data_IF_784517656394
#
_entry.id   IF_784517656394
#
_cell.length_a   1.000
_cell.length_b   1.000
_cell.length_c   1.000
_cell.angle_alpha   90.00
_cell.angle_beta   90.00
_cell.angle_gamma   90.00
#
_symmetry.space_group_name_H-M   'P 1'
#
loop_
_entity.id
_entity.type
_entity.pdbx_description
1 polymer ?
#
# COMPACT_ATOMS: atom_id res chain seq x y z
N UNK A 1 -16.06 -7.16 7.85
CA UNK A 1 -15.14 -7.69 8.08
C UNK A 1 -13.59 -6.99 7.27
N UNK A 2 -12.94 -6.72 8.22
CA UNK A 2 -11.85 -5.57 7.87
C UNK A 2 -10.86 -6.61 7.61
N UNK A 3 -10.64 -8.21 7.97
CA UNK A 3 -9.40 -8.68 7.81
C UNK A 3 -10.00 -9.50 6.87
N UNK A 4 -11.16 -10.05 6.41
CA UNK A 4 -11.68 -10.93 4.77
C UNK A 4 -10.92 -10.10 3.90
N UNK A 5 -11.49 -8.47 4.28
CA UNK A 5 -11.21 -7.49 3.00
C UNK A 5 -9.59 -7.45 2.69
N UNK A 6 -9.36 -7.26 3.67
CA UNK A 6 -7.51 -7.11 3.51
C UNK A 6 -6.65 -8.59 2.87
N UNK A 7 -7.17 -9.75 3.34
CA UNK A 7 -7.27 -10.90 2.89
C UNK A 7 -7.01 -10.96 1.59
N UNK A 8 -8.67 -10.25 1.29
CA UNK A 8 -8.58 -10.59 -0.95
C UNK A 8 -8.05 -10.27 -1.11
N UNK A 9 -7.73 -8.85 -1.06
CA UNK A 9 -6.42 -7.71 -1.46
C UNK A 9 -5.39 -8.45 -1.29
N UNK A 10 -4.73 -8.73 -0.61
CA UNK A 10 -3.30 -9.27 -0.69
C UNK A 10 -3.49 -10.56 -1.43
N UNK A 11 -4.55 -11.30 -1.61
CA UNK A 11 -4.52 -12.52 -2.69
C UNK A 11 -4.65 -11.85 -4.09
N UNK A 12 -5.35 -10.58 -4.47
CA UNK A 12 -4.88 -10.06 -5.93
C UNK A 12 -3.62 -9.42 -6.20
N UNK A 13 -2.99 -8.68 -4.89
CA UNK A 13 -1.67 -8.57 -5.21
C UNK A 13 -0.43 -9.47 -5.69
N UNK A 14 -0.58 -11.11 -4.63
CA UNK A 14 0.34 -11.49 -4.72
C UNK A 14 -0.04 -12.28 -6.14
N UNK A 15 -1.63 -12.64 -6.72
CA UNK A 15 -1.51 -12.93 -7.92
C UNK A 15 -1.12 -11.94 -9.19
N UNK A 16 -0.62 -10.66 -9.17
CA UNK A 16 -0.16 -10.27 -9.80
C UNK A 16 1.39 -10.30 -9.82
N UNK A 17 2.01 -10.23 -8.71
CA UNK A 17 3.37 -10.90 -8.66
C UNK A 17 3.60 -11.87 -9.44
N UNK A 18 2.79 -12.64 -8.57
CA UNK A 18 3.16 -14.30 -9.99
C UNK A 18 3.30 -14.50 -11.09
N UNK A 19 2.42 -13.18 -11.56
CA UNK A 19 3.03 -12.76 -13.29
C UNK A 19 3.80 -11.92 -13.65
N UNK A 20 4.51 -11.08 -12.63
CA UNK A 20 5.45 -10.55 -12.70
C UNK A 20 5.20 -9.22 -13.15
N UNK A 21 3.64 -8.48 -13.05
CA UNK A 21 2.96 -7.69 -12.89
C UNK A 21 3.31 -6.56 -11.59
N UNK A 22 3.54 -5.52 -11.52
CA UNK A 22 3.83 -4.71 -10.53
C UNK A 22 2.46 -4.00 -10.22
N UNK A 23 1.27 -3.34 -9.85
CA UNK A 23 0.19 -2.80 -9.55
C UNK A 23 0.50 -1.39 -9.15
N UNK A 24 1.39 -0.77 -8.74
CA UNK A 24 2.26 0.33 -8.39
C UNK A 24 1.13 1.72 -7.79
N UNK A 25 -0.20 1.27 -7.55
CA UNK A 25 -1.03 2.62 -7.24
C UNK A 25 -2.03 1.64 -5.83
N UNK A 26 -1.62 0.63 -5.19
CA UNK A 26 -2.42 0.28 -4.21
C UNK A 26 -2.78 1.29 -2.84
N UNK A 27 -4.27 1.39 -2.82
CA UNK A 27 -4.58 2.58 -1.88
C UNK A 27 -6.01 1.79 -2.14
N UNK A 28 -7.39 2.11 -0.11
CA UNK A 28 -8.34 1.91 -0.73
C UNK A 28 -9.27 2.33 -1.66
N UNK A 29 -8.96 3.20 -2.53
CA UNK A 29 -9.49 3.38 -3.36
C UNK A 29 -9.43 3.09 -4.81
N UNK A 30 -8.07 2.33 -5.21
CA UNK A 30 -8.02 0.98 -6.07
C UNK A 30 -8.92 0.24 -5.76
N UNK A 31 -9.27 -0.11 -5.11
CA UNK A 31 -10.21 -1.48 -4.39
C UNK A 31 -11.66 -1.16 -4.65
N UNK A 32 -12.28 -1.98 -5.32
CA UNK A 32 -13.67 -2.34 -5.71
C UNK A 32 -13.93 -2.99 -5.18
N UNK A 33 -15.66 -3.09 -4.23
CA UNK A 33 -16.26 -4.14 -4.16
C UNK A 33 -17.49 -5.07 -4.65
N UNK A 34 -16.76 -6.01 -5.17
CA UNK A 34 -18.15 -7.11 -5.79
C UNK A 34 -19.62 -6.99 -5.39
N UNK A 35 -20.80 -7.38 -6.18
CA UNK A 35 -21.54 -7.91 -5.97
C UNK A 35 -21.84 -8.65 -4.18
N UNK A 36 -20.76 -9.89 -4.30
CA UNK A 36 -20.58 -10.79 -3.61
C UNK A 36 -19.85 -10.33 -2.22
N UNK A 37 -19.94 -9.27 -2.27
CA UNK A 37 -18.62 -8.15 -1.29
C UNK A 37 -17.44 -8.86 -1.10
N UNK A 38 -16.67 -9.23 -2.30
CA UNK A 38 -15.61 -9.73 -2.43
C UNK A 38 -14.76 -8.09 -2.92
N UNK A 39 -13.64 -7.83 -2.45
CA UNK A 39 -12.36 -6.96 -2.93
C UNK A 39 -11.89 -7.49 -4.37
N UNK A 40 -11.98 -6.83 -5.40
CA UNK A 40 -11.14 -6.32 -6.49
C UNK A 40 -10.01 -5.50 -6.71
N UNK A 41 -8.88 -5.65 -6.71
CA UNK A 41 -8.13 -4.71 -7.75
C UNK A 41 -8.56 -4.00 -8.67
N UNK A 42 -8.36 -2.77 -9.08
CA UNK A 42 -8.76 -2.11 -10.00
C UNK A 42 -7.23 -1.00 -10.62
N UNK A 43 -7.55 0.18 -11.59
CA UNK A 43 -6.44 0.84 -11.91
C UNK A 43 -5.29 0.44 -12.37
N UNK A 44 -5.29 -1.11 -13.04
CA UNK A 44 -4.11 -1.95 -12.54
C UNK A 44 -2.99 -1.56 -14.05
N UNK A 45 -2.47 -0.43 -13.81
CA UNK A 45 -1.60 0.35 -15.35
C UNK A 45 -1.76 1.70 -15.56
N UNK A 46 -2.31 3.04 -14.81
CA UNK A 46 -2.95 4.32 -15.74
C UNK A 46 -1.79 4.99 -15.09
N UNK A 47 -0.90 5.14 -14.28
CA UNK A 47 0.53 5.69 -13.42
C UNK A 47 1.48 5.01 -14.68
N UNK A 48 1.50 4.47 -15.44
CA UNK A 48 2.98 4.02 -16.37
C UNK A 48 2.59 4.96 -17.58
N UNK A 49 1.50 5.92 -17.58
CA UNK A 49 0.77 6.89 -18.79
C UNK A 49 1.86 8.14 -18.64
N UNK A 50 1.75 7.92 -16.59
CA UNK A 50 1.66 9.76 -16.27
C UNK A 50 3.55 9.90 -16.01
N UNK A 51 4.61 8.96 -16.04
CA UNK A 51 5.01 9.03 -15.60
C UNK A 51 6.52 9.89 -16.79
N UNK A 52 6.02 10.39 -18.10
CA UNK A 52 6.20 10.71 -18.96
C UNK A 52 6.65 12.32 -18.87
N UNK A 53 6.22 12.90 -17.99
CA UNK A 53 6.09 14.58 -17.89
C UNK A 53 6.79 14.82 -16.13
N UNK A 54 7.61 15.33 -16.42
CA UNK A 54 8.27 15.87 -15.14
C UNK A 54 7.80 17.62 -15.10
N UNK A 55 6.76 17.41 -13.64
CA UNK A 55 6.45 18.75 -13.68
C UNK A 55 4.60 19.09 -14.33
N UNK A 56 4.06 18.15 -13.27
CA UNK A 56 1.96 18.79 -13.67
C UNK A 56 2.17 19.43 -11.98
N UNK A 57 2.87 20.23 -11.99
CA UNK A 57 1.82 21.69 -11.31
C UNK A 57 0.74 22.23 -11.92
N UNK A 58 -0.32 21.66 -11.33
CA UNK A 58 -1.51 22.06 -11.16
C UNK A 58 -1.97 21.71 -9.96
N UNK A 59 -2.41 22.53 -9.03
CA UNK A 59 -2.95 22.00 -7.71
C UNK A 59 -4.35 21.24 -7.80
N UNK A 60 -4.38 20.09 -8.31
CA UNK A 60 -5.83 18.87 -8.61
C UNK A 60 -5.02 17.58 -8.68
N UNK A 61 -4.93 17.01 -7.14
CA UNK A 61 -5.07 15.33 -6.74
C UNK A 61 -3.87 14.44 -7.78
N UNK A 62 -2.80 14.23 -7.33
CA UNK A 62 -2.73 12.83 -7.59
C UNK A 62 -2.02 12.95 -6.10
N UNK A 63 -2.60 12.66 -5.35
CA UNK A 63 -2.84 12.19 -3.68
C UNK A 63 -2.25 10.80 -3.49
N UNK A 64 -1.21 10.44 -3.83
CA UNK A 64 -1.31 8.96 -3.58
C UNK A 64 0.07 9.05 -2.83
N UNK A 65 0.99 9.91 -2.64
CA UNK A 65 2.12 9.91 -1.64
C UNK A 65 2.05 9.00 0.00
N UNK A 66 1.03 9.25 0.05
CA UNK A 66 0.60 8.50 1.41
C UNK A 66 1.01 6.90 1.21
N UNK A 67 1.03 6.54 0.48
CA UNK A 67 0.79 4.64 0.15
C UNK A 67 2.44 4.47 -0.19
N UNK A 68 3.42 5.85 -0.70
CA UNK A 68 4.13 5.76 -1.32
C UNK A 68 5.47 5.03 -0.50
N UNK A 69 5.89 4.28 -1.34
CA UNK A 69 7.58 3.54 -0.59
C UNK A 69 8.78 4.04 -0.74
N UNK A 70 9.28 4.69 0.41
CA UNK A 70 10.35 5.90 0.51
C UNK A 70 11.51 5.53 -0.69
N UNK A 71 12.05 4.46 -1.06
CA UNK A 71 12.69 4.47 -2.36
C UNK A 71 12.10 4.94 -3.59
N UNK A 72 11.17 5.60 -3.81
CA UNK A 72 10.07 6.09 -4.84
C UNK A 72 10.36 7.26 -5.14
N UNK A 73 10.48 8.36 -3.75
CA UNK A 73 10.85 9.66 -3.80
C UNK A 73 12.41 10.12 -4.50
N UNK A 74 13.36 8.88 -4.79
CA UNK A 74 14.30 9.09 -5.70
C UNK A 74 14.56 8.85 -7.11
N UNK A 75 13.20 8.79 -7.45
CA UNK A 75 12.81 8.53 -8.90
C UNK A 75 12.70 6.84 -9.09
N UNK A 76 13.14 6.04 -8.32
CA UNK A 76 13.45 4.91 -8.43
C UNK A 76 11.87 4.20 -9.08
N UNK A 77 12.45 3.37 -9.83
CA UNK A 77 10.49 2.56 -10.54
C UNK A 77 9.81 1.45 -9.41
N UNK A 78 8.88 1.43 -10.18
CA UNK A 78 7.64 0.75 -8.96
C UNK A 78 8.05 -0.34 -9.30
N UNK A 79 8.37 -1.21 -7.85
CA UNK A 79 8.57 -2.68 -7.96
C UNK A 79 7.28 -3.34 -7.39
N UNK A 80 7.91 -4.71 -7.04
CA UNK A 80 6.71 -5.71 -6.07
C UNK A 80 7.03 -5.10 -5.12
N UNK A 81 8.30 -5.28 -4.12
CA UNK A 81 8.18 -4.23 -3.03
C UNK A 81 7.74 -3.00 -2.81
N UNK A 82 7.61 -2.31 -3.60
CA UNK A 82 7.01 -0.71 -3.00
C UNK A 82 5.23 -1.14 -3.24
N UNK A 83 4.90 -2.12 -4.18
CA UNK A 83 3.55 -2.94 -3.91
C UNK A 83 3.09 -3.60 -2.33
N UNK A 84 4.46 -3.88 -1.72
CA UNK A 84 4.31 -4.96 -0.61
C UNK A 84 4.15 -3.69 0.60
N UNK A 85 4.91 -2.44 0.31
CA UNK A 85 4.34 -1.33 0.85
C UNK A 85 3.40 -0.72 0.70
N UNK A 86 2.75 -0.20 0.07
CA UNK A 86 1.71 0.93 -0.18
C UNK A 86 0.45 -0.61 -0.03
N UNK A 87 0.85 -1.84 -0.26
CA UNK A 87 -0.58 -2.74 0.53
C UNK A 87 -0.53 -2.59 1.61
N UNK A 88 0.54 -2.09 2.75
CA UNK A 88 0.44 -2.67 4.28
C UNK A 88 -0.09 -1.77 4.47
N UNK A 89 0.20 -0.03 4.02
CA UNK A 89 -0.55 1.20 4.34
C UNK A 89 -1.99 0.64 3.86
N UNK A 90 -2.30 0.68 2.85
CA UNK A 90 -3.71 0.11 2.30
C UNK A 90 -4.18 -0.74 3.41
N UNK A 91 -3.62 -1.35 3.96
CA UNK A 91 -4.15 -2.45 4.89
C UNK A 91 -4.61 -1.94 6.47
N UNK A 92 -3.75 -0.90 6.85
CA UNK A 92 -3.76 0.06 7.71
C UNK A 92 -5.12 1.01 7.86
N UNK A 93 -5.57 1.43 6.18
CA UNK A 93 -6.43 2.55 5.79
C UNK A 93 -7.63 1.53 6.14
N UNK A 94 -7.85 0.30 5.29
CA UNK A 94 -8.98 -0.58 5.59
C UNK A 94 -9.16 -0.61 7.06
N UNK A 95 -8.54 -0.83 7.88
CA UNK A 95 -8.54 -1.28 9.02
C UNK A 95 -9.34 0.02 10.24
N UNK A 96 -8.14 0.72 9.95
CA UNK A 96 -8.94 2.42 10.24
C UNK A 96 -9.83 2.98 10.09
N UNK A 97 -10.25 2.82 8.78
CA UNK A 97 -11.40 3.57 7.51
C UNK A 97 -10.85 5.07 7.46
N UNK A 98 -8.87 5.83 8.19
CA UNK A 98 -8.90 7.11 8.04
C UNK A 98 -7.81 6.94 6.84
N UNK A 99 -7.65 8.09 6.29
CA UNK A 99 -6.87 8.57 5.51
C UNK A 99 -5.35 8.31 5.94
N UNK A 100 -4.05 7.98 5.75
CA UNK A 100 -3.10 7.69 6.33
C UNK A 100 -2.26 9.49 6.15
N UNK A 101 -1.80 9.72 7.61
CA UNK A 101 -0.88 10.97 8.12
C UNK A 101 -2.53 11.96 7.35
N UNK A 102 -3.14 12.55 7.92
CA UNK A 102 -4.75 12.95 7.60
C UNK A 102 -4.13 14.53 7.98
N UNK A 103 -5.05 15.54 7.37
CA UNK A 103 -4.50 17.50 7.54
C UNK A 103 -2.72 17.65 6.64
N UNK A 104 -2.15 16.33 6.41
CA UNK A 104 -0.88 16.88 5.90
C UNK A 104 -0.91 17.35 4.40
N UNK A 105 0.10 18.11 3.38
CA UNK A 105 0.43 18.21 2.19
C UNK A 105 1.50 17.39 2.06
N UNK A 106 1.35 17.50 0.60
CA UNK A 106 2.13 16.27 -0.15
C UNK A 106 3.94 16.00 0.16
N UNK A 107 4.42 17.46 0.55
CA UNK A 107 5.80 17.46 0.61
C UNK A 107 6.16 16.88 2.32
N UNK A 108 4.95 17.34 3.09
CA UNK A 108 5.29 17.01 4.98
C UNK A 108 4.75 15.68 4.83
N UNK A 109 4.14 14.83 4.36
CA UNK A 109 4.04 13.27 4.00
C UNK A 109 5.07 12.49 3.54
N UNK A 110 6.16 13.27 2.14
CA UNK A 110 6.93 12.80 2.17
C UNK A 110 8.44 13.11 2.53
N UNK A 111 8.58 13.99 3.57
CA UNK A 111 9.65 14.20 4.86
C UNK A 111 9.40 13.10 5.77
N UNK A 112 7.80 12.63 6.14
CA UNK A 112 7.52 12.00 7.26
C UNK A 112 8.13 10.56 7.08
N UNK A 113 7.32 9.96 5.55
CA UNK A 113 7.90 8.59 5.28
C UNK A 113 9.03 8.56 5.12
N UNK A 114 10.22 9.70 4.56
CA UNK A 114 11.73 9.65 4.41
C UNK A 114 11.92 9.66 5.89
N UNK A 115 11.61 10.04 6.82
CA UNK A 115 11.86 10.01 8.04
C UNK A 115 11.89 8.62 8.77
N UNK A 116 11.44 7.50 7.95
CA UNK A 116 10.64 6.57 8.52
C UNK A 116 9.92 6.30 9.20
N UNK A 117 8.95 7.78 9.40
CA UNK A 117 7.38 7.64 10.34
C UNK A 117 6.38 6.68 9.49
N UNK A 118 5.84 6.45 10.59
CA UNK A 118 4.26 5.52 9.93
C UNK A 118 3.12 6.35 10.77
N UNK A 119 2.37 5.92 10.29
CA UNK A 119 0.89 6.19 10.97
C UNK A 119 0.61 4.83 12.39
N UNK A 120 -0.23 5.65 12.99
CA UNK A 120 0.11 5.29 14.67
C UNK A 120 -0.83 3.67 14.65
N UNK A 121 -0.42 2.50 15.69
CA UNK A 121 -1.16 1.92 15.46
C UNK A 121 -2.80 1.90 16.26
N UNK A 122 -3.53 0.85 15.49
CA UNK A 122 -4.73 1.21 15.98
C UNK A 122 -5.24 0.27 17.12
N UNK A 123 -5.87 0.44 17.41
CA UNK A 123 -6.16 0.05 19.64
C UNK A 123 -6.90 -1.58 19.23
N UNK A 124 -7.50 -2.03 18.05
CA UNK A 124 -8.34 -3.11 18.14
C UNK A 124 -7.54 -4.06 16.76
N UNK A 125 -5.83 -3.72 16.57
CA UNK A 125 -5.16 -4.81 15.91
C UNK A 125 -4.52 -5.58 16.56
N UNK A 126 -4.85 -7.30 16.16
CA UNK A 126 -3.83 -7.84 16.87
C UNK A 126 -2.07 -7.86 17.02
N UNK A 127 -1.76 -8.00 17.55
CA UNK A 127 -0.36 -8.17 17.67
C UNK A 127 0.59 -8.80 16.52
N UNK A 128 0.00 -9.94 15.96
CA UNK A 128 0.44 -10.22 14.75
C UNK A 128 0.66 -9.47 12.81
N UNK A 129 -0.41 -9.30 13.50
CA UNK A 129 -1.18 -8.17 11.79
C UNK A 129 -0.24 -6.87 12.00
N UNK A 130 0.11 -6.14 13.12
CA UNK A 130 1.07 -5.38 13.25
C UNK A 130 2.33 -5.97 13.12
N UNK A 131 2.77 -6.70 13.40
CA UNK A 131 4.19 -7.03 13.19
C UNK A 131 4.34 -7.39 11.92
N UNK A 132 3.44 -7.70 11.15
CA UNK A 132 3.34 -8.16 9.79
C UNK A 132 3.54 -6.83 9.10
N UNK A 133 2.73 -5.61 9.46
CA UNK A 133 2.57 -4.58 8.85
C UNK A 133 4.08 -3.97 9.16
N UNK A 134 4.77 -4.18 10.79
CA UNK A 134 5.96 -3.83 10.66
C UNK A 134 7.08 -3.96 9.90
N UNK A 135 7.18 -5.29 9.67
CA UNK A 135 7.65 -5.27 8.15
C UNK A 135 7.24 -5.32 6.61
N UNK A 136 5.86 -5.22 6.54
CA UNK A 136 5.46 -5.26 5.34
C UNK A 136 5.52 -3.44 4.71
N UNK A 137 5.81 -2.59 5.65
CA UNK A 137 6.26 -1.11 5.06
C UNK A 137 7.74 -0.69 5.56
N UNK A 138 8.44 -1.32 6.15
CA UNK A 138 9.85 -1.36 6.23
C UNK A 138 10.62 -0.77 5.21
N UNK A 139 11.90 0.36 6.30
CA UNK A 139 11.94 1.43 5.20
C UNK A 139 13.39 0.60 4.34
N UNK A 140 13.69 -0.62 4.57
CA UNK A 140 14.68 -1.65 3.89
C UNK A 140 14.10 -2.11 3.08
N UNK A 141 14.06 -2.08 2.01
CA UNK A 141 13.30 -2.81 0.73
C UNK A 141 13.56 -4.41 1.30
N UNK A 142 14.55 -4.78 1.81
CA UNK A 142 15.06 -6.18 1.99
C UNK A 142 14.32 -7.34 2.63
N UNK A 143 13.93 -6.59 4.05
CA UNK A 143 12.90 -6.75 5.21
C UNK A 143 11.78 -7.03 4.61
N UNK A 144 10.99 -6.23 3.22
CA UNK A 144 9.71 -6.54 2.93
C UNK A 144 9.53 -8.11 2.37
N UNK A 145 8.21 -8.98 2.64
CA UNK A 145 8.37 -9.98 2.48
C UNK A 145 7.74 -9.86 0.98
N UNK A 146 8.27 -11.16 0.30
CA UNK A 146 7.44 -11.20 -1.09
C UNK A 146 6.02 -11.58 -0.88
N UNK A 147 5.12 -11.17 -1.44
CA UNK A 147 3.78 -11.05 -1.19
C UNK A 147 2.76 -12.48 -1.10
N UNK A 148 3.50 -13.26 -1.76
CA UNK A 148 3.15 -14.69 -1.29
C UNK A 148 3.41 -14.92 0.42
N UNK A 149 4.89 -14.70 0.82
CA UNK A 149 5.19 -14.89 1.94
C UNK A 149 3.62 -14.22 3.14
N UNK A 150 3.88 -12.69 2.54
CA UNK A 150 2.93 -12.07 3.14
C UNK A 150 1.76 -12.71 3.49
N UNK A 151 0.92 -13.04 2.85
CA UNK A 151 0.06 -13.75 2.34
C UNK A 151 -0.66 -15.08 3.19
N UNK A 152 0.55 -15.75 3.35
CA UNK A 152 0.76 -16.90 3.93
C UNK A 152 0.54 -16.52 5.37
N UNK A 153 1.53 -15.45 6.42
CA UNK A 153 1.52 -15.10 7.09
C UNK A 153 -0.14 -14.40 7.46
N UNK A 154 -0.47 -13.48 7.15
CA UNK A 154 -1.67 -12.58 6.89
C UNK A 154 -2.80 -14.01 7.18
N UNK A 155 -3.01 -15.16 6.68
CA UNK A 155 -4.33 -16.18 6.52
C UNK A 155 -3.90 -16.78 7.92
N UNK A 156 -2.56 -16.96 8.58
CA UNK A 156 -2.52 -17.54 9.59
C UNK A 156 -2.88 -16.52 11.62
N UNK A 157 -3.59 -15.17 10.42
CA UNK A 157 -4.20 -14.55 11.69
C UNK A 157 -5.45 -14.90 11.79
N UNK A 158 -5.65 -15.01 13.31
CA UNK A 158 -7.46 -15.55 13.05
C UNK A 158 -8.40 -14.32 13.23
#
# INVERSE_FOLDING_TARGET
>A
DRLRLTKGVANGVAFLHSHKLVHGDIRAASILIDERGNPRLADTGLLKILDASPLMQDGGSTSTYRWMAPELFNNSKRTSASDVYAFTVTSWEIYTGDLPFPGLREFQIANKILQDEKPPRPSNVPDALWELWRIGWDKDISQRPAMSRYVERLTSIA
#
